data_IF_709795270466
#
_entry.id   IF_709795270466
#
_cell.length_a   1.000
_cell.length_b   1.000
_cell.length_c   1.000
_cell.angle_alpha   90.00
_cell.angle_beta   90.00
_cell.angle_gamma   90.00
#
_symmetry.space_group_name_H-M   'P 1'
#
loop_
_entity.id
_entity.type
_entity.pdbx_description
1 polymer ?
#
# COMPACT_ATOMS: atom_id res chain seq x y z
N UNK A 1 -9.96 -43.83 -66.03
CA UNK A 1 -8.88 -43.08 -65.42
C UNK A 1 -10.02 -42.32 -64.75
N UNK A 2 -10.34 -42.27 -63.13
CA UNK A 2 -11.50 -41.77 -62.44
C UNK A 2 -10.77 -40.44 -62.23
N UNK A 3 -11.40 -39.61 -62.46
CA UNK A 3 -11.00 -38.09 -61.85
C UNK A 3 -11.87 -38.20 -60.31
N UNK A 4 -11.06 -37.95 -59.03
CA UNK A 4 -11.79 -37.93 -57.53
C UNK A 4 -11.93 -36.31 -57.82
N UNK A 5 -12.76 -35.91 -57.07
CA UNK A 5 -13.21 -34.25 -56.29
C UNK A 5 -13.11 -34.54 -55.33
N UNK A 6 -11.72 -33.79 -54.70
CA UNK A 6 -12.07 -34.15 -53.32
C UNK A 6 -12.63 -32.65 -53.27
N UNK A 7 -13.71 -33.12 -52.28
CA UNK A 7 -14.32 -32.24 -51.75
C UNK A 7 -13.77 -31.36 -50.47
N UNK A 8 -13.02 -30.20 -50.68
CA UNK A 8 -12.69 -29.48 -49.42
C UNK A 8 -13.52 -29.05 -48.49
N UNK A 9 -13.92 -29.14 -47.10
CA UNK A 9 -14.81 -29.06 -46.25
C UNK A 9 -13.79 -27.85 -45.90
N UNK A 10 -15.15 -26.28 -45.27
CA UNK A 10 -14.74 -25.55 -44.65
C UNK A 10 -13.55 -25.62 -43.54
N UNK A 11 -12.68 -24.78 -42.65
CA UNK A 11 -12.12 -25.36 -41.87
C UNK A 11 -13.14 -24.04 -40.95
N UNK A 12 -13.87 -24.43 -39.92
CA UNK A 12 -14.45 -23.46 -39.14
C UNK A 12 -13.43 -22.38 -38.71
N UNK A 13 -13.77 -21.13 -38.82
CA UNK A 13 -12.89 -19.86 -38.25
C UNK A 13 -13.17 -19.96 -36.92
N UNK A 14 -12.94 -20.68 -36.04
CA UNK A 14 -13.00 -20.28 -34.58
C UNK A 14 -13.12 -18.84 -34.40
N UNK A 15 -14.33 -17.95 -34.06
CA UNK A 15 -15.25 -17.14 -33.78
C UNK A 15 -14.39 -16.22 -32.95
N UNK A 16 -13.50 -15.19 -32.87
CA UNK A 16 -12.37 -14.43 -31.44
C UNK A 16 -14.27 -14.27 -30.51
N UNK A 17 -13.70 -14.59 -29.53
CA UNK A 17 -14.74 -14.38 -28.22
C UNK A 17 -14.30 -12.35 -28.36
N UNK A 18 -15.47 -12.00 -28.38
CA UNK A 18 -15.45 -10.52 -28.52
C UNK A 18 -15.45 -10.10 -26.57
N UNK A 19 -13.96 -10.13 -26.12
CA UNK A 19 -13.84 -10.10 -24.38
C UNK A 19 -14.83 -8.78 -24.51
N UNK A 20 -15.37 -8.99 -23.38
CA UNK A 20 -15.93 -7.48 -22.93
C UNK A 20 -15.31 -6.38 -22.46
N UNK A 21 -15.54 -5.12 -23.07
CA UNK A 21 -14.83 -3.58 -22.78
C UNK A 21 -13.93 -3.78 -21.32
N UNK A 22 -14.94 -4.09 -20.43
CA UNK A 22 -14.19 -4.35 -19.48
C UNK A 22 -12.97 -4.90 -18.41
N UNK A 23 -13.02 -6.32 -19.60
CA UNK A 23 -12.23 -7.43 -19.65
C UNK A 23 -11.17 -6.97 -20.14
N UNK A 24 -11.11 -6.34 -20.81
CA UNK A 24 -10.37 -5.88 -22.04
C UNK A 24 -9.30 -4.71 -20.93
N UNK A 25 -10.27 -3.82 -20.47
CA UNK A 25 -9.66 -2.48 -19.87
C UNK A 25 -9.13 -3.37 -18.15
N UNK A 26 -9.43 -4.08 -17.76
CA UNK A 26 -8.79 -5.23 -16.53
C UNK A 26 -7.88 -5.45 -16.84
N UNK A 27 -7.83 -6.50 -17.91
CA UNK A 27 -6.03 -6.85 -18.27
C UNK A 27 -4.97 -6.64 -18.79
N UNK A 28 -5.77 -5.05 -19.42
CA UNK A 28 -4.74 -3.92 -19.35
C UNK A 28 -3.35 -3.80 -18.99
N UNK A 29 -2.05 -3.20 -19.02
CA UNK A 29 -1.03 -3.30 -18.76
C UNK A 29 -1.42 -1.86 -17.90
N UNK A 30 -0.96 -1.12 -16.39
CA UNK A 30 -1.00 -0.06 -16.23
C UNK A 30 -0.08 1.12 -16.69
N UNK A 31 -0.27 1.89 -17.65
CA UNK A 31 0.54 3.14 -18.08
C UNK A 31 0.78 4.29 -16.95
N UNK A 32 1.48 4.84 -16.77
CA UNK A 32 1.44 6.13 -15.72
C UNK A 32 0.44 7.15 -16.24
N UNK A 33 -0.55 7.36 -15.41
CA UNK A 33 -1.68 8.12 -15.84
C UNK A 33 -1.82 9.10 -14.78
N UNK A 34 -2.22 10.47 -14.88
CA UNK A 34 -2.98 10.81 -13.63
C UNK A 34 -3.43 10.58 -12.38
N UNK A 35 -4.67 9.45 -12.77
CA UNK A 35 -5.26 8.70 -12.16
C UNK A 35 -4.16 7.81 -11.00
N UNK A 36 -3.15 6.98 -11.66
CA UNK A 36 -2.30 6.36 -11.16
C UNK A 36 -1.17 7.06 -10.02
N UNK A 37 -0.93 8.49 -10.42
CA UNK A 37 -0.19 9.39 -9.93
C UNK A 37 -0.82 9.68 -8.49
N UNK A 38 -2.30 10.02 -8.45
CA UNK A 38 -3.40 10.77 -7.54
C UNK A 38 -3.60 9.55 -6.63
N UNK A 39 -3.78 8.22 -6.88
CA UNK A 39 -4.06 6.80 -6.31
C UNK A 39 -2.93 6.57 -5.65
N UNK A 40 -1.34 7.11 -6.13
CA UNK A 40 0.20 6.91 -5.07
C UNK A 40 0.28 7.64 -3.85
N UNK A 41 -0.33 9.10 -4.23
CA UNK A 41 -0.61 9.97 -3.45
C UNK A 41 -1.72 9.68 -2.03
N UNK A 42 -2.89 9.18 -2.96
CA UNK A 42 -3.79 9.39 -1.61
C UNK A 42 -3.46 7.54 -0.83
N UNK A 43 -2.51 6.96 -1.58
CA UNK A 43 -1.98 5.56 -0.63
C UNK A 43 -1.19 6.03 0.67
N UNK A 44 0.02 6.97 -0.10
CA UNK A 44 1.36 7.96 0.83
C UNK A 44 0.22 8.60 1.53
N UNK A 45 -0.80 9.55 2.03
CA UNK A 45 -1.31 10.38 2.64
C UNK A 45 -2.23 9.13 3.66
N UNK A 46 -2.41 7.91 3.11
CA UNK A 46 -3.33 6.86 4.09
C UNK A 46 -2.40 6.44 4.92
N UNK A 47 -0.80 6.02 4.41
CA UNK A 47 -0.07 5.26 5.20
C UNK A 47 0.51 6.47 6.07
N UNK A 48 0.44 7.85 5.96
CA UNK A 48 0.76 8.89 7.27
C UNK A 48 -0.51 8.43 8.33
N UNK A 49 -1.95 8.63 7.55
CA UNK A 49 -2.57 8.26 8.67
C UNK A 49 -2.57 6.97 9.60
N UNK A 50 -2.39 6.07 8.89
CA UNK A 50 -1.64 5.05 9.65
C UNK A 50 -0.98 4.85 10.81
N UNK A 51 0.20 5.32 10.45
CA UNK A 51 1.43 5.42 11.15
C UNK A 51 1.32 6.73 12.31
N UNK A 52 0.53 7.42 11.85
CA UNK A 52 0.19 8.55 12.80
C UNK A 52 -0.72 7.93 13.85
N UNK A 53 -1.67 6.99 13.98
CA UNK A 53 -2.81 6.35 14.75
C UNK A 53 -1.94 5.00 15.36
N UNK A 54 -1.06 4.16 14.73
CA UNK A 54 -0.86 3.11 15.72
C UNK A 54 0.17 3.66 16.49
N UNK A 55 1.56 4.57 16.61
CA UNK A 55 2.39 4.91 17.14
C UNK A 55 1.78 5.32 18.11
N UNK A 56 0.77 5.84 18.56
CA UNK A 56 0.35 6.34 20.12
C UNK A 56 0.35 5.26 21.21
N UNK A 57 -0.31 4.21 20.50
CA UNK A 57 -1.25 3.14 21.13
C UNK A 57 -0.31 2.21 21.12
N UNK A 58 0.46 1.53 20.30
CA UNK A 58 0.99 0.17 19.62
C UNK A 58 2.65 0.98 19.96
N UNK A 59 2.88 1.71 19.94
CA UNK A 59 4.61 2.38 19.71
C UNK A 59 5.27 1.44 18.48
N UNK A 60 4.27 1.24 18.07
CA UNK A 60 5.21 0.96 16.37
C UNK A 60 4.10 1.12 14.92
N UNK A 61 5.30 1.50 14.14
CA UNK A 61 4.62 1.91 12.60
C UNK A 61 4.09 1.21 11.78
N UNK A 62 2.94 0.96 10.86
CA UNK A 62 2.56 0.31 10.24
C UNK A 62 3.44 0.21 8.77
N UNK A 63 3.87 1.05 8.71
CA UNK A 63 4.60 1.13 7.43
C UNK A 63 5.87 2.05 7.41
N UNK A 64 6.39 2.38 8.28
CA UNK A 64 7.31 2.96 8.26
C UNK A 64 8.11 2.17 9.27
N UNK A 65 8.83 1.17 8.55
CA UNK A 65 9.88 -0.09 9.12
C UNK A 65 11.06 -0.10 9.60
N UNK A 66 11.42 1.06 9.01
CA UNK A 66 12.60 1.75 9.32
C UNK A 66 12.89 2.26 10.68
N UNK A 67 11.65 2.76 11.30
CA UNK A 67 11.42 3.41 12.38
C UNK A 67 11.38 2.03 13.34
N UNK A 68 10.51 1.26 12.71
CA UNK A 68 10.72 -0.19 13.82
C UNK A 68 11.97 -1.23 14.35
N UNK A 69 12.59 -0.86 12.92
CA UNK A 69 13.81 -1.56 13.02
C UNK A 69 14.72 -0.89 14.36
N UNK A 70 14.81 0.08 14.43
CA UNK A 70 15.43 1.11 15.72
C UNK A 70 14.84 0.88 17.02
N UNK A 71 13.51 0.47 16.70
CA UNK A 71 13.04 0.62 18.05
C UNK A 71 12.86 -0.88 18.55
N UNK A 72 13.14 -1.95 17.56
CA UNK A 72 13.60 -3.11 17.80
C UNK A 72 15.07 -3.21 18.32
N UNK A 73 15.91 -2.83 18.18
CA UNK A 73 17.33 -2.60 18.43
C UNK A 73 17.39 -1.97 19.87
N UNK A 74 16.87 -0.68 20.28
CA UNK A 74 16.84 -0.04 21.30
C UNK A 74 15.84 -1.07 22.07
N UNK A 75 14.91 -1.64 22.28
CA UNK A 75 14.25 -2.23 22.96
C UNK A 75 14.73 -3.61 22.95
N UNK A 76 15.36 -4.23 22.04
CA UNK A 76 16.03 -5.29 22.78
C UNK A 76 17.42 -5.32 23.45
N UNK A 77 18.25 -4.45 23.70
CA UNK A 77 18.85 -3.82 24.32
C UNK A 77 18.79 -3.47 25.98
N UNK A 78 17.07 -3.03 26.28
CA UNK A 78 16.93 -2.41 27.52
C UNK A 78 17.24 -1.21 26.93
N UNK A 79 17.44 -0.53 25.96
CA UNK A 79 17.69 0.99 26.06
C UNK A 79 16.24 1.70 25.92
N UNK A 80 14.97 1.28 25.78
CA UNK A 80 14.03 1.59 25.16
C UNK A 80 13.29 2.07 26.56
N UNK A 81 12.59 3.46 26.82
CA UNK A 81 11.59 3.48 27.82
C UNK A 81 10.44 2.37 28.30
N UNK A 82 10.09 1.73 29.11
CA UNK A 82 9.16 0.85 29.58
C UNK A 82 8.00 0.55 28.41
N UNK A 83 7.57 1.54 27.76
CA UNK A 83 6.26 1.40 26.74
C UNK A 83 6.73 0.74 25.67
N UNK A 84 7.97 0.08 24.97
CA UNK A 84 8.07 -0.51 23.46
C UNK A 84 7.96 -2.34 23.70
N UNK A 85 6.68 -2.59 23.30
CA UNK A 85 6.86 -4.31 23.49
C UNK A 85 7.41 -5.03 21.69
N UNK A 86 8.40 -5.22 22.52
CA UNK A 86 9.02 -6.23 21.29
C UNK A 86 8.67 -6.97 20.27
N UNK A 87 7.51 -7.54 21.17
CA UNK A 87 6.32 -8.72 20.51
C UNK A 87 5.96 -7.80 19.33
N UNK A 88 5.53 -6.47 19.37
CA UNK A 88 4.37 -5.68 18.15
C UNK A 88 5.46 -5.23 17.42
N UNK A 89 7.02 -4.90 17.51
CA UNK A 89 7.77 -4.72 16.97
C UNK A 89 7.66 -5.74 15.86
N UNK A 90 8.07 -6.75 16.70
CA UNK A 90 8.58 -7.49 15.71
C UNK A 90 6.96 -8.38 14.63
N UNK A 91 5.92 -8.18 15.10
CA UNK A 91 4.85 -8.66 14.36
C UNK A 91 4.87 -7.72 13.32
N UNK A 92 4.70 -6.13 13.88
CA UNK A 92 5.31 -5.28 12.48
C UNK A 92 5.51 -6.03 11.58
N UNK A 93 7.21 -5.78 11.72
CA UNK A 93 8.32 -6.18 10.90
C UNK A 93 7.63 -7.39 10.02
N UNK A 94 7.57 -8.33 11.01
CA UNK A 94 7.41 -9.59 10.22
C UNK A 94 6.26 -9.95 9.30
N UNK A 95 4.82 -9.01 9.56
CA UNK A 95 3.51 -9.56 8.63
C UNK A 95 3.69 -8.32 7.66
N UNK A 96 4.85 -7.05 7.70
CA UNK A 96 4.87 -6.11 6.74
C UNK A 96 5.89 -7.22 5.64
N UNK A 97 7.01 -7.83 5.99
CA UNK A 97 7.49 -8.82 4.94
C UNK A 97 6.75 -9.60 4.58
N UNK A 98 6.25 -10.47 5.23
CA UNK A 98 5.45 -11.50 4.78
C UNK A 98 4.09 -10.92 3.95
N UNK A 99 3.87 -9.64 4.10
CA UNK A 99 2.69 -9.70 3.47
C UNK A 99 3.35 -9.07 1.89
N UNK A 100 4.31 -8.28 2.19
CA UNK A 100 5.29 -7.13 0.30
C UNK A 100 5.49 -8.58 -0.24
N UNK A 101 6.28 -9.94 0.55
CA UNK A 101 6.87 -11.32 -0.24
C UNK A 101 5.27 -11.51 -1.05
N UNK A 102 4.51 -12.04 0.23
CA UNK A 102 3.23 -13.00 -1.08
C UNK A 102 2.48 -12.31 -1.78
N UNK A 103 2.16 -11.10 -1.55
CA UNK A 103 1.84 -10.14 -2.71
C UNK A 103 2.55 -9.93 -3.70
N UNK A 104 3.81 -9.83 -3.87
CA UNK A 104 4.80 -9.37 -4.38
C UNK A 104 4.78 -10.43 -5.40
N UNK A 105 5.21 -11.85 -4.87
CA UNK A 105 5.33 -13.01 -5.61
C UNK A 105 3.89 -13.54 -6.48
N UNK A 106 2.93 -13.22 -5.69
CA UNK A 106 1.38 -13.49 -6.36
C UNK A 106 1.28 -12.30 -7.76
N UNK A 107 1.74 -11.23 -7.54
CA UNK A 107 2.23 -10.42 -8.62
C UNK A 107 2.69 -10.91 -9.75
N UNK A 108 4.55 -11.33 -9.25
CA UNK A 108 4.56 -12.43 -10.37
C UNK A 108 4.25 -13.64 -11.52
N UNK A 109 3.29 -14.03 -10.99
CA UNK A 109 2.63 -14.74 -11.28
C UNK A 109 1.20 -14.51 -11.81
N UNK A 110 0.59 -13.43 -11.42
CA UNK A 110 -1.09 -13.23 -12.02
C UNK A 110 -0.51 -11.92 -13.23
N UNK A 111 0.92 -11.05 -12.78
CA UNK A 111 0.91 -9.70 -14.05
C UNK A 111 0.39 -8.82 -12.91
N UNK A 112 2.30 -8.21 -12.58
CA UNK A 112 2.23 -7.19 -11.05
C UNK A 112 1.68 -6.01 -11.98
N UNK A 113 1.92 -5.40 -13.44
CA UNK A 113 1.53 -3.95 -13.23
C UNK A 113 0.16 -4.39 -14.39
N UNK A 114 -1.07 -5.22 -14.25
CA UNK A 114 -2.34 -5.60 -14.53
C UNK A 114 -3.01 -4.44 -13.67
N UNK A 115 -3.90 -3.66 -14.28
CA UNK A 115 -4.77 -3.24 -13.49
C UNK A 115 -5.85 -3.92 -12.65
N UNK A 116 -6.43 -5.01 -12.74
CA UNK A 116 -6.78 -6.11 -12.49
C UNK A 116 -6.31 -6.70 -11.26
N UNK A 117 -4.90 -6.94 -11.18
CA UNK A 117 -3.80 -7.27 -9.62
C UNK A 117 -3.70 -6.03 -8.89
N UNK A 118 -3.82 -5.05 -9.52
CA UNK A 118 -3.60 -3.85 -8.20
C UNK A 118 -4.61 -3.20 -7.75
N UNK A 119 -5.42 -3.43 -8.39
CA UNK A 119 -7.19 -2.91 -8.09
C UNK A 119 -7.58 -3.81 -6.84
N UNK A 120 -7.11 -5.48 -7.47
CA UNK A 120 -7.75 -6.71 -6.42
C UNK A 120 -6.90 -6.45 -4.83
N UNK A 121 -5.61 -6.25 -5.24
CA UNK A 121 -5.02 -6.15 -4.24
C UNK A 121 -4.50 -4.63 -3.12
N UNK A 122 -5.03 -3.78 -4.08
CA UNK A 122 -5.99 -2.25 -3.02
C UNK A 122 -6.86 -2.85 -2.29
N UNK A 123 -7.99 -3.12 -2.81
CA UNK A 123 -9.66 -3.40 -2.28
C UNK A 123 -9.05 -4.44 -0.94
N UNK A 124 -8.18 -5.62 -1.41
CA UNK A 124 -7.61 -6.41 -0.08
C UNK A 124 -7.31 -5.70 1.09
N UNK A 125 -5.92 -4.75 0.67
CA UNK A 125 -5.43 -4.43 1.86
C UNK A 125 -6.27 -3.19 2.75
N UNK A 126 -7.14 -2.77 2.04
CA UNK A 126 -8.95 -1.63 2.71
C UNK A 126 -9.25 -2.45 3.51
N UNK A 127 -9.60 -3.66 3.06
CA UNK A 127 -10.66 -4.65 4.12
C UNK A 127 -9.80 -4.78 4.72
N UNK A 128 -8.15 -4.78 5.13
CA UNK A 128 -7.69 -5.44 6.19
C UNK A 128 -7.59 -3.89 7.41
N UNK A 129 -7.30 -2.72 6.51
CA UNK A 129 -7.53 -1.21 7.12
C UNK A 129 -8.91 -1.05 8.10
N UNK A 130 -10.21 -1.35 7.09
CA UNK A 130 -11.56 -1.49 7.75
C UNK A 130 -11.94 -2.27 9.04
N UNK A 131 -11.10 -3.55 8.85
CA UNK A 131 -11.33 -4.90 9.83
C UNK A 131 -10.33 -4.19 11.04
N UNK A 132 -9.36 -3.86 10.82
CA UNK A 132 -8.20 -3.02 11.77
C UNK A 132 -9.63 -1.68 12.86
N UNK A 133 -9.92 -0.89 11.98
CA UNK A 133 -10.64 0.09 12.30
C UNK A 133 -11.90 -0.43 12.76
N UNK A 134 -13.04 -0.98 12.41
CA UNK A 134 -13.42 -2.22 13.64
C UNK A 134 -13.02 -2.61 14.60
N UNK A 135 -12.18 -3.36 14.96
CA UNK A 135 -11.41 -3.96 15.60
C UNK A 135 -11.22 -3.29 16.85
N UNK A 136 -10.83 -2.16 16.45
CA UNK A 136 -10.08 -0.97 16.91
C UNK A 136 -11.61 -0.42 17.63
N UNK A 137 -12.48 -0.20 17.22
CA UNK A 137 -14.17 0.08 17.76
C UNK A 137 -14.91 -0.47 18.48
N UNK A 138 -14.39 -1.68 18.47
CA UNK A 138 -15.45 -2.90 19.49
C UNK A 138 -14.79 -2.80 20.04
N UNK A 139 -13.70 -3.26 19.68
CA UNK A 139 -12.70 -4.16 21.06
C UNK A 139 -11.60 -3.20 22.13
N UNK A 140 -11.70 -2.76 23.29
CA UNK A 140 -10.95 -2.36 24.01
C UNK A 140 -9.59 -2.65 23.82
N UNK A 141 -8.09 -1.79 23.30
CA UNK A 141 -7.23 -2.49 23.30
C UNK A 141 -6.59 -2.75 24.45
N UNK A 142 -6.67 -2.11 25.60
CA UNK A 142 -6.46 -1.98 27.07
C UNK A 142 -6.34 -2.77 27.58
N UNK A 143 -7.10 -4.04 27.39
CA UNK A 143 -7.74 -5.31 27.91
C UNK A 143 -7.15 -6.28 27.23
N UNK A 144 -8.01 -6.34 26.18
CA UNK A 144 -7.25 -7.59 25.29
C UNK A 144 -5.97 -7.28 24.53
N UNK A 145 -4.95 -8.19 24.79
CA UNK A 145 -3.88 -8.07 24.17
C UNK A 145 -3.82 -8.42 22.47
N UNK A 146 -5.24 -9.50 22.49
CA UNK A 146 -5.40 -10.07 21.29
C UNK A 146 -5.69 -9.59 20.20
N UNK A 147 -6.67 -8.61 20.32
CA UNK A 147 -7.14 -7.59 19.53
C UNK A 147 -5.96 -6.29 18.59
N UNK A 148 -5.23 -6.10 19.84
CA UNK A 148 -4.00 -4.74 19.52
C UNK A 148 -3.01 -5.70 18.70
N UNK A 149 -2.81 -7.12 18.64
CA UNK A 149 -1.54 -8.05 18.14
C UNK A 149 -2.41 -7.92 16.69
N UNK A 150 -3.52 -7.82 17.12
CA UNK A 150 -4.57 -8.40 15.21
C UNK A 150 -4.58 -7.00 14.15
N UNK A 151 -4.91 -6.17 15.12
CA UNK A 151 -4.49 -4.59 14.75
C UNK A 151 -3.45 -4.02 13.95
N UNK A 152 -2.25 -4.37 14.23
CA UNK A 152 -1.07 -4.04 14.04
C UNK A 152 -0.61 -5.35 12.87
N UNK A 153 -0.59 -6.22 12.79
CA UNK A 153 -0.69 -7.79 12.01
C UNK A 153 -1.47 -7.30 10.66
N UNK A 154 -2.87 -6.84 10.89
CA UNK A 154 -3.69 -6.68 9.61
C UNK A 154 -2.80 -5.08 8.76
N UNK A 155 -2.73 -4.02 9.97
CA UNK A 155 -1.94 -3.21 9.13
C UNK A 155 -0.55 -3.34 8.32
N UNK A 156 0.48 -4.07 8.58
CA UNK A 156 1.22 -4.21 8.90
C UNK A 156 1.52 -5.18 7.69
N UNK A 157 0.63 -6.14 7.17
CA UNK A 157 0.43 -6.93 5.76
C UNK A 157 0.07 -5.98 5.27
N UNK A 158 -0.96 -5.37 5.33
CA UNK A 158 -1.51 -4.17 3.99
C UNK A 158 -0.43 -3.40 3.68
N UNK A 159 0.27 -2.99 4.56
CA UNK A 159 1.20 -1.92 4.22
C UNK A 159 2.40 -2.19 3.78
N UNK A 160 2.97 -3.55 3.52
CA UNK A 160 3.69 -4.17 2.79
C UNK A 160 3.69 -4.71 1.94
N UNK A 161 2.22 -5.29 1.39
CA UNK A 161 1.69 -5.34 0.23
C UNK A 161 1.74 -4.10 -0.45
N UNK A 162 1.30 -2.92 0.38
CA UNK A 162 1.14 -1.61 -0.50
C UNK A 162 2.57 -0.93 -1.34
N UNK A 163 3.87 -1.10 0.28
CA UNK A 163 4.96 -0.71 -0.13
C UNK A 163 5.26 -1.97 -1.63
N UNK A 164 4.91 -3.18 -1.41
CA UNK A 164 5.89 -3.91 -2.83
C UNK A 164 4.99 -3.41 -4.02
N UNK A 165 4.00 -3.33 -4.28
CA UNK A 165 2.63 -2.70 -5.15
C UNK A 165 3.32 -1.81 -5.92
N UNK A 166 3.29 -0.71 -5.16
CA UNK A 166 4.29 0.90 -5.41
C UNK A 166 5.45 0.69 -6.38
N UNK A 167 6.54 -0.27 -5.83
CA UNK A 167 7.23 -0.69 -6.25
C UNK A 167 7.60 -1.23 -7.86
N UNK A 168 6.33 -1.03 -8.11
CA UNK A 168 6.14 -2.07 -9.76
C UNK A 168 5.27 -1.13 -10.49
N UNK A 169 4.68 -0.64 -10.16
CA UNK A 169 4.23 0.87 -11.29
C UNK A 169 5.56 1.66 -11.49
N UNK A 170 5.31 2.25 -13.00
CA UNK A 170 6.40 2.97 -13.88
C UNK A 170 6.07 4.42 -12.90
N UNK A 171 6.24 4.73 -11.45
CA UNK A 171 6.27 5.94 -11.03
C UNK A 171 7.24 5.55 -9.77
N UNK A 172 8.22 6.07 -9.49
CA UNK A 172 9.58 5.02 -8.99
C UNK A 172 9.35 6.43 -7.44
N UNK A 173 9.16 7.37 -8.24
CA UNK A 173 9.12 8.08 -7.51
C UNK A 173 8.58 8.61 -5.82
N UNK A 174 7.34 7.39 -5.69
CA UNK A 174 6.45 7.36 -5.17
C UNK A 174 6.15 5.76 -4.24
N UNK A 175 6.86 5.75 -3.34
CA UNK A 175 6.68 4.34 -2.78
C UNK A 175 5.72 4.52 -1.76
N UNK A 176 5.16 5.29 -1.17
CA UNK A 176 3.98 5.56 -0.62
C UNK A 176 4.25 5.70 1.09
N UNK A 177 5.57 4.85 1.37
CA UNK A 177 5.62 4.50 2.67
C UNK A 177 7.56 5.44 3.00
N UNK A 178 8.32 5.07 2.09
CA UNK A 178 9.35 5.32 2.13
C UNK A 178 10.31 6.71 1.80
N UNK A 179 9.62 8.17 2.62
CA UNK A 179 10.06 9.35 2.37
C UNK A 179 11.45 9.60 2.66
N UNK A 180 12.31 8.91 3.30
CA UNK A 180 13.71 9.34 3.21
C UNK A 180 14.50 9.53 2.06
N UNK A 181 14.25 8.45 0.89
CA UNK A 181 14.80 8.61 -0.47
C UNK A 181 14.23 9.62 -1.34
N UNK A 182 12.98 9.97 -0.92
CA UNK A 182 11.99 11.14 -1.44
C UNK A 182 12.78 12.78 -1.49
N UNK A 183 12.79 12.72 0.30
CA UNK A 183 13.67 13.91 0.24
C UNK A 183 14.64 14.06 -0.23
N UNK A 184 15.65 12.83 0.08
CA UNK A 184 17.42 13.47 -0.94
C UNK A 184 16.75 13.37 -2.24
N UNK A 185 16.46 12.81 -2.86
CA UNK A 185 15.98 12.66 -4.37
C UNK A 185 15.39 14.36 -4.88
N UNK A 186 14.77 15.28 -3.87
CA UNK A 186 13.98 15.73 -4.27
C UNK A 186 15.09 17.26 -3.94
N UNK A 187 15.57 17.21 -2.92
CA UNK A 187 16.52 18.62 -2.51
C UNK A 187 17.91 18.34 -3.59
N UNK A 188 18.38 17.13 -3.79
CA UNK A 188 19.44 17.14 -4.95
C UNK A 188 19.27 17.12 -6.26
N UNK A 189 17.99 17.11 -6.45
CA UNK A 189 17.34 17.20 -8.25
C UNK A 189 18.11 18.20 -8.79
N UNK A 190 19.04 17.88 -9.87
CA UNK A 190 19.87 19.25 -10.75
C UNK A 190 18.64 20.06 -11.24
N UNK A 191 17.79 19.75 -11.49
CA UNK A 191 16.52 20.65 -11.97
C UNK A 191 15.41 21.13 -11.08
N UNK A 192 16.16 21.35 -9.27
CA UNK A 192 14.89 21.96 -8.74
C UNK A 192 14.43 22.98 -8.80
N UNK A 193 14.90 23.65 -9.82
CA UNK A 193 14.09 25.11 -9.70
C UNK A 193 13.12 25.61 -11.13
N UNK A 194 13.86 24.52 -11.98
CA UNK A 194 13.33 24.17 -13.24
C UNK A 194 12.23 24.17 -12.93
N UNK A 195 11.25 25.18 -14.52
CA UNK A 195 9.68 25.56 -14.52
C UNK A 195 8.43 24.01 -14.15
N UNK A 196 9.37 23.49 -15.19
CA UNK A 196 8.81 21.54 -15.78
C UNK A 196 9.74 20.55 -15.34
N UNK A 197 9.10 20.09 -13.85
CA UNK A 197 10.01 18.98 -13.87
C UNK A 197 9.25 17.85 -13.01
N UNK A 198 8.31 17.09 -13.71
CA UNK A 198 7.48 15.74 -13.30
C UNK A 198 8.04 15.38 -12.30
N UNK A 199 8.98 14.62 -12.35
CA UNK A 199 9.92 13.30 -11.02
C UNK A 199 9.82 14.50 -9.97
N UNK A 200 10.34 15.41 -10.16
CA UNK A 200 10.43 16.37 -8.78
C UNK A 200 9.24 16.56 -8.37
N UNK A 201 7.91 17.17 -8.81
CA UNK A 201 6.84 17.20 -8.97
C UNK A 201 6.18 16.25 -7.83
N UNK A 202 6.35 14.91 -8.02
CA UNK A 202 5.82 13.91 -7.78
C UNK A 202 6.58 13.66 -5.99
N UNK A 203 7.84 13.50 -6.14
CA UNK A 203 8.40 13.82 -4.92
C UNK A 203 7.87 14.65 -4.09
N UNK A 204 8.03 15.75 -4.35
CA UNK A 204 7.79 17.19 -3.48
C UNK A 204 5.97 16.91 -3.12
N UNK A 205 4.71 16.31 -3.51
CA UNK A 205 3.92 15.97 -3.42
C UNK A 205 3.30 14.89 -2.04
N UNK A 206 4.52 13.46 -2.96
CA UNK A 206 4.61 12.57 -1.97
C UNK A 206 4.90 13.20 -0.55
N UNK A 207 6.14 13.51 -0.57
CA UNK A 207 6.36 13.99 0.82
C UNK A 207 5.26 14.75 1.52
N UNK A 208 4.98 15.80 0.72
CA UNK A 208 3.60 16.42 1.28
C UNK A 208 2.27 15.73 1.45
N UNK A 209 1.86 14.62 0.89
CA UNK A 209 0.96 13.77 1.31
C UNK A 209 0.92 13.16 2.31
N UNK A 210 1.88 12.43 2.32
CA UNK A 210 2.79 11.70 4.00
C UNK A 210 2.51 12.58 4.61
N UNK A 211 3.32 13.74 4.88
CA UNK A 211 3.47 14.69 6.32
C UNK A 211 2.09 15.21 6.73
N UNK A 212 0.93 15.71 5.58
CA UNK A 212 -0.64 16.26 5.74
C UNK A 212 -1.50 14.84 6.05
N UNK A 213 -1.01 13.77 5.87
CA UNK A 213 -1.28 12.28 5.99
C UNK A 213 -1.64 11.74 7.73
N UNK A 214 -0.15 12.03 7.90
CA UNK A 214 0.49 12.22 9.68
C UNK A 214 -0.19 13.00 10.32
N UNK A 215 -0.57 14.31 9.79
CA UNK A 215 -0.82 15.57 11.05
C UNK A 215 -2.31 15.24 10.87
N UNK A 216 -3.24 14.88 9.67
CA UNK A 216 -4.48 14.57 9.65
C UNK A 216 -4.84 13.29 10.60
N UNK A 217 -4.20 12.59 10.70
CA UNK A 217 -4.34 11.02 11.34
C UNK A 217 -4.23 11.68 13.01
N UNK A 218 -3.00 12.23 13.00
CA UNK A 218 -2.75 12.40 14.56
C UNK A 218 -4.03 13.56 14.94
N UNK A 219 -4.62 14.37 14.12
CA UNK A 219 -5.77 15.13 14.75
C UNK A 219 -6.86 14.26 14.83
N UNK A 220 -7.17 13.63 14.05
CA UNK A 220 -8.24 12.81 14.09
C UNK A 220 -7.97 11.58 14.81
N UNK A 221 -6.85 11.03 15.26
CA UNK A 221 -6.39 10.30 16.96
C UNK A 221 -7.11 11.09 17.49
N UNK A 222 -6.54 12.45 17.95
CA UNK A 222 -6.70 13.25 18.98
C UNK A 222 -8.43 13.43 19.26
N UNK A 223 -8.62 14.30 18.49
CA UNK A 223 -10.01 15.02 18.53
C UNK A 223 -10.95 14.06 18.17
N UNK A 224 -11.12 12.99 17.79
CA UNK A 224 -12.16 12.08 17.42
C UNK A 224 -11.83 10.91 17.85
N UNK A 225 -11.19 9.69 17.59
CA UNK A 225 -10.80 8.12 17.83
C UNK A 225 -9.93 8.13 17.29
N UNK A 226 -8.92 6.96 17.47
CA UNK A 226 -8.21 6.22 17.25
C UNK A 226 -9.04 5.37 16.19
N UNK A 227 -9.81 4.96 16.04
CA UNK A 227 -11.05 3.76 15.28
C UNK A 227 -11.44 4.98 14.08
N UNK A 228 -11.76 6.10 14.67
CA UNK A 228 -12.09 6.94 13.40
C UNK A 228 -10.91 7.49 12.46
N UNK A 229 -9.31 7.32 13.00
CA UNK A 229 -8.23 7.52 12.03
C UNK A 229 -8.19 6.47 11.27
N UNK A 230 -7.98 5.25 12.10
CA UNK A 230 -8.41 4.34 10.56
C UNK A 230 -9.08 4.13 9.36
N UNK A 231 -10.91 4.37 10.36
CA UNK A 231 -11.81 4.45 8.92
C UNK A 231 -11.67 5.51 8.35
N UNK A 232 -10.72 6.69 8.39
CA UNK A 232 -10.60 7.82 7.43
C UNK A 232 -9.45 7.26 6.39
N UNK A 233 -8.15 6.60 6.75
CA UNK A 233 -7.37 6.21 6.14
C UNK A 233 -7.81 5.07 5.14
N UNK A 234 -8.59 3.74 5.40
CA UNK A 234 -9.45 3.07 4.87
C UNK A 234 -10.32 3.70 3.93
N UNK A 235 -10.95 4.75 4.08
CA UNK A 235 -11.99 5.69 2.94
C UNK A 235 -11.01 6.22 1.86
N UNK A 236 -9.94 7.10 2.15
CA UNK A 236 -9.00 7.61 1.89
C UNK A 236 -8.32 6.70 0.35
N UNK A 237 -8.02 5.10 1.14
CA UNK A 237 -7.61 4.15 0.20
C UNK A 237 -7.91 3.80 -0.85
N UNK A 238 -9.49 3.64 -0.38
CA UNK A 238 -10.39 3.38 -1.89
C UNK A 238 -11.00 4.26 -2.71
N UNK A 239 -10.67 5.47 -2.61
CA UNK A 239 -11.14 6.36 -3.51
C UNK A 239 -9.49 6.63 -5.21
#
# INVERSE_FOLDING_TARGET
MCNQTNSVLPSQESTPRTKSRIATYLSAQLAPDAFLEVELMLLAFAAGINDATTFPDYRVFASNQTGNTALLAVGALGLAQETVDLRDVGFSLGLFVVGGTLLGQLGHRRGRTKRSWLLCTNIVQTLFVFAAAALRHWVSTDIDNSARFAVICLLAFASGGQVAMARTVDVPEVTTAMVTSAYIDLVTDRALFAARNRPRNRRGVFVLALLLGSFIGAAAYREVSPAFALLLAGLVKLG
#
